data_IF_449144292584
#
_entry.id   IF_449144292584
#
_cell.length_a   1.000
_cell.length_b   1.000
_cell.length_c   1.000
_cell.angle_alpha   90.00
_cell.angle_beta   90.00
_cell.angle_gamma   90.00
#
_symmetry.space_group_name_H-M   'P 1'
#
loop_
_entity.id
_entity.type
_entity.pdbx_description
1 polymer ?
#
# COMPACT_ATOMS: atom_id res chain seq x y z
N UNK A 1 -24.43 -72.23 -12.70
CA UNK A 1 -24.07 -73.98 -12.74
C UNK A 1 -23.14 -74.67 -11.91
N UNK A 2 -23.54 -74.98 -10.80
CA UNK A 2 -22.24 -75.97 -10.66
C UNK A 2 -21.79 -76.90 -11.34
N UNK A 3 -20.60 -77.37 -12.01
CA UNK A 3 -19.96 -78.77 -12.90
C UNK A 3 -19.98 -79.80 -11.72
N UNK A 4 -20.55 -80.84 -12.31
CA UNK A 4 -20.83 -82.12 -11.08
C UNK A 4 -19.85 -82.77 -12.11
N UNK A 5 -18.02 -82.87 -11.47
CA UNK A 5 -17.17 -83.75 -12.32
C UNK A 5 -17.24 -85.33 -11.57
N UNK A 6 -17.77 -85.88 -12.64
CA UNK A 6 -17.84 -87.45 -12.47
C UNK A 6 -17.35 -88.24 -12.17
N UNK A 7 -15.69 -87.43 -12.42
CA UNK A 7 -14.17 -88.73 -12.16
C UNK A 7 -13.78 -87.58 -11.87
N UNK A 8 -12.25 -88.31 -11.13
CA UNK A 8 -11.00 -87.09 -10.56
C UNK A 8 -10.49 -86.42 -11.55
N UNK A 9 -10.47 -84.94 -12.24
CA UNK A 9 -9.83 -84.39 -12.98
C UNK A 9 -9.50 -83.05 -12.31
N UNK A 10 -8.53 -82.67 -12.95
CA UNK A 10 -7.20 -81.53 -12.41
C UNK A 10 -8.44 -79.86 -13.18
N UNK A 11 -8.62 -79.46 -12.62
CA UNK A 11 -9.82 -78.17 -12.78
C UNK A 11 -8.48 -76.88 -12.70
N UNK A 12 -7.80 -77.26 -13.75
CA UNK A 12 -7.31 -75.63 -14.33
C UNK A 12 -8.21 -74.14 -14.17
N UNK A 13 -7.66 -73.24 -13.33
CA UNK A 13 -8.39 -72.13 -13.66
C UNK A 13 -7.25 -71.26 -13.65
N UNK A 14 -7.26 -70.68 -15.22
CA UNK A 14 -6.32 -69.27 -15.31
C UNK A 14 -7.11 -68.58 -14.64
N UNK A 15 -6.28 -67.90 -13.44
CA UNK A 15 -6.58 -66.64 -13.04
C UNK A 15 -5.47 -65.39 -13.51
N UNK A 16 -6.33 -64.54 -14.35
CA UNK A 16 -5.52 -63.91 -15.09
C UNK A 16 -5.05 -63.19 -13.52
N UNK A 17 -3.83 -62.94 -13.12
CA UNK A 17 -3.60 -62.11 -12.39
C UNK A 17 -2.67 -60.53 -12.88
N UNK A 18 -2.71 -60.52 -14.27
CA UNK A 18 -2.28 -59.14 -14.87
C UNK A 18 -2.95 -57.95 -15.45
N UNK A 19 -4.42 -58.44 -14.94
CA UNK A 19 -5.20 -57.24 -14.24
C UNK A 19 -4.53 -56.84 -13.29
N UNK A 20 -3.47 -56.24 -13.67
CA UNK A 20 -3.46 -55.52 -11.98
C UNK A 20 -4.69 -54.78 -12.29
N UNK A 21 -5.21 -54.29 -10.96
CA UNK A 21 -6.18 -53.17 -10.38
C UNK A 21 -5.11 -51.88 -10.88
N UNK A 22 -5.89 -51.40 -12.24
CA UNK A 22 -5.41 -49.78 -12.49
C UNK A 22 -6.47 -49.06 -11.08
N UNK A 23 -5.05 -48.72 -10.40
CA UNK A 23 -5.61 -47.64 -9.85
C UNK A 23 -5.63 -46.28 -10.22
N UNK A 24 -7.12 -46.10 -10.66
CA UNK A 24 -7.92 -45.07 -11.03
C UNK A 24 -7.92 -43.76 -10.34
N UNK A 25 -7.21 -44.14 -9.12
CA UNK A 25 -6.96 -43.06 -8.41
C UNK A 25 -5.49 -42.76 -8.55
N UNK A 26 -4.83 -42.60 -9.39
CA UNK A 26 -3.51 -41.84 -10.09
C UNK A 26 -3.46 -40.72 -9.14
N UNK A 27 -3.28 -40.28 -7.63
CA UNK A 27 -2.78 -39.15 -7.26
C UNK A 27 -1.75 -37.71 -8.54
N UNK A 28 -2.35 -37.33 -8.62
CA UNK A 28 -1.97 -36.24 -9.84
C UNK A 28 -1.21 -35.30 -9.65
N UNK A 29 -0.90 -35.30 -8.47
CA UNK A 29 0.12 -34.35 -7.82
C UNK A 29 1.47 -34.14 -8.02
N UNK A 30 2.08 -32.88 -9.12
CA UNK A 30 3.59 -32.85 -8.93
C UNK A 30 4.04 -31.77 -8.43
N UNK A 31 5.24 -31.57 -8.51
CA UNK A 31 6.21 -30.54 -7.80
C UNK A 31 6.69 -29.71 -8.90
N UNK A 32 7.29 -28.28 -8.95
CA UNK A 32 7.80 -27.46 -9.67
C UNK A 32 8.69 -26.43 -8.66
N UNK A 33 9.96 -26.26 -8.84
CA UNK A 33 10.98 -25.48 -8.35
C UNK A 33 11.40 -24.40 -9.30
N UNK A 34 11.25 -22.96 -9.65
CA UNK A 34 12.03 -22.55 -10.62
C UNK A 34 11.37 -20.84 -10.35
N UNK A 35 11.97 -20.10 -11.11
CA UNK A 35 11.49 -18.58 -10.84
C UNK A 35 10.14 -18.30 -11.78
N UNK A 36 9.57 -17.69 -10.90
CA UNK A 36 8.33 -17.23 -11.57
C UNK A 36 7.92 -15.37 -11.69
N UNK A 37 7.33 -14.63 -11.99
CA UNK A 37 6.99 -13.79 -12.00
C UNK A 37 6.52 -12.50 -10.51
N UNK A 38 6.02 -13.26 -9.90
CA UNK A 38 5.63 -12.86 -8.53
C UNK A 38 5.45 -13.95 -7.37
N UNK A 39 4.83 -13.94 -6.40
CA UNK A 39 4.08 -14.55 -5.62
C UNK A 39 5.04 -15.24 -4.86
N UNK A 40 5.03 -15.75 -3.58
CA UNK A 40 5.65 -15.71 -2.25
C UNK A 40 6.70 -16.48 -2.96
N UNK A 41 8.23 -16.29 -2.03
CA UNK A 41 9.17 -17.05 -2.47
C UNK A 41 9.42 -18.43 -1.37
N UNK A 42 10.21 -19.47 -1.83
CA UNK A 42 10.20 -20.19 -0.83
C UNK A 42 9.10 -21.19 -0.14
N UNK A 43 7.74 -20.91 -0.24
CA UNK A 43 6.79 -21.29 -0.08
C UNK A 43 6.02 -22.14 -1.13
N UNK A 44 6.00 -23.61 -0.37
CA UNK A 44 5.33 -24.50 -0.86
C UNK A 44 3.46 -24.26 -0.98
N UNK A 45 3.06 -23.61 -2.42
CA UNK A 45 1.40 -22.87 -3.23
C UNK A 45 1.11 -24.30 -3.89
N UNK A 46 -0.11 -24.46 -2.92
CA UNK A 46 -0.73 -25.97 -3.78
C UNK A 46 -1.60 -24.91 -5.29
N UNK A 47 -1.49 -25.22 -6.54
CA UNK A 47 -2.22 -24.57 -7.63
C UNK A 47 -2.69 -26.03 -8.37
N UNK A 48 -4.24 -25.93 -8.94
CA UNK A 48 -5.54 -26.75 -9.22
C UNK A 48 -5.60 -26.30 -10.91
N UNK A 49 -5.51 -24.71 -11.05
CA UNK A 49 -5.30 -25.01 -12.58
C UNK A 49 -4.72 -23.30 -13.09
N UNK A 50 -4.44 -23.36 -14.49
CA UNK A 50 -3.55 -22.25 -15.37
C UNK A 50 -3.78 -20.45 -14.52
N UNK A 51 -5.76 -20.47 -14.73
CA UNK A 51 -5.90 -19.07 -13.91
C UNK A 51 -5.27 -18.91 -12.56
N UNK A 52 -5.56 -20.13 -11.57
CA UNK A 52 -4.22 -19.84 -10.49
C UNK A 52 -3.00 -19.61 -10.72
N UNK A 53 -2.13 -20.50 -11.25
CA UNK A 53 -1.06 -20.49 -11.50
C UNK A 53 -0.93 -18.75 -11.86
N UNK A 54 -1.90 -18.05 -12.81
CA UNK A 54 -1.44 -16.68 -13.61
C UNK A 54 -1.88 -15.99 -12.11
N UNK A 55 -2.74 -16.08 -11.39
CA UNK A 55 -3.37 -15.11 -10.28
C UNK A 55 -2.41 -15.32 -9.37
N UNK A 56 -1.54 -16.22 -9.09
CA UNK A 56 -0.90 -16.31 -7.67
C UNK A 56 0.97 -15.60 -8.59
N UNK A 57 1.34 -16.49 -9.34
CA UNK A 57 2.84 -16.56 -9.47
C UNK A 57 2.90 -15.49 -11.06
N UNK A 58 1.72 -15.11 -11.45
CA UNK A 58 2.00 -13.79 -12.48
C UNK A 58 2.12 -14.95 -14.09
N UNK A 59 2.28 -14.10 -14.88
CA UNK A 59 2.29 -14.48 -16.15
C UNK A 59 4.10 -14.51 -16.97
N UNK A 60 3.89 -15.66 -18.13
CA UNK A 60 5.47 -15.99 -18.61
C UNK A 60 5.43 -14.32 -19.09
N UNK A 61 7.28 -14.29 -19.21
CA UNK A 61 7.47 -13.29 -20.09
C UNK A 61 9.30 -13.53 -20.74
N UNK A 62 9.63 -13.21 -21.52
CA UNK A 62 10.50 -14.13 -22.43
C UNK A 62 11.89 -13.52 -22.18
N UNK A 63 12.56 -12.32 -21.22
CA UNK A 63 13.33 -12.19 -20.53
C UNK A 63 14.05 -12.82 -20.26
N UNK A 64 13.50 -13.81 -19.33
CA UNK A 64 14.56 -14.87 -19.02
C UNK A 64 14.23 -16.21 -18.93
N UNK A 65 14.79 -16.71 -18.35
CA UNK A 65 14.56 -18.38 -18.43
C UNK A 65 13.20 -18.90 -17.84
N UNK A 66 12.47 -18.07 -17.25
CA UNK A 66 11.02 -18.13 -16.32
C UNK A 66 10.12 -18.90 -17.28
N UNK A 67 9.95 -18.24 -18.58
CA UNK A 67 9.15 -18.97 -19.10
C UNK A 67 8.85 -20.29 -19.61
N UNK A 68 10.34 -20.97 -19.55
CA UNK A 68 10.35 -22.16 -20.17
C UNK A 68 9.98 -23.00 -18.38
N UNK A 69 9.94 -22.63 -17.14
CA UNK A 69 9.30 -23.30 -15.70
C UNK A 69 7.64 -22.80 -15.82
N UNK A 70 7.09 -21.33 -16.39
CA UNK A 70 5.84 -21.21 -16.05
C UNK A 70 5.20 -22.18 -17.30
N UNK A 71 5.87 -22.69 -18.32
CA UNK A 71 5.09 -23.15 -19.80
C UNK A 71 4.98 -24.81 -19.31
N UNK A 72 5.53 -25.35 -18.47
CA UNK A 72 5.62 -27.06 -18.13
C UNK A 72 4.52 -26.53 -16.98
N UNK A 73 4.77 -26.11 -15.87
CA UNK A 73 3.79 -25.93 -15.24
C UNK A 73 2.52 -25.79 -15.52
N UNK A 74 1.76 -24.90 -17.00
CA UNK A 74 1.05 -25.07 -17.29
C UNK A 74 0.39 -26.15 -17.95
N UNK A 75 1.35 -26.21 -18.86
CA UNK A 75 1.23 -27.88 -19.36
C UNK A 75 1.03 -28.89 -18.54
N UNK A 76 1.25 -28.56 -17.37
CA UNK A 76 0.86 -30.11 -16.50
C UNK A 76 -0.26 -30.31 -16.20
N UNK A 77 -0.67 -28.86 -15.30
CA UNK A 77 -1.69 -28.24 -14.93
C UNK A 77 -3.10 -28.53 -16.07
N UNK A 78 -2.94 -28.63 -17.78
CA UNK A 78 -3.73 -29.12 -18.47
C UNK A 78 -4.44 -30.20 -18.74
N UNK A 79 -3.67 -31.18 -18.08
CA UNK A 79 -3.57 -32.57 -18.13
C UNK A 79 -4.48 -32.78 -16.95
N UNK A 80 -5.04 -31.82 -15.93
CA UNK A 80 -5.90 -32.31 -14.66
C UNK A 80 -5.25 -32.75 -13.74
N UNK A 81 -4.17 -32.51 -13.53
CA UNK A 81 -3.14 -32.48 -12.14
C UNK A 81 -3.10 -31.10 -11.37
N UNK A 82 -2.77 -31.79 -10.06
CA UNK A 82 -2.31 -30.22 -8.58
C UNK A 82 -0.86 -30.46 -8.94
N UNK A 83 -0.23 -28.99 -8.84
CA UNK A 83 1.14 -28.70 -8.65
C UNK A 83 0.88 -27.90 -7.62
N UNK A 84 2.22 -28.28 -7.23
CA UNK A 84 2.82 -27.52 -5.56
C UNK A 84 4.13 -26.84 -6.29
N UNK A 85 3.96 -25.72 -6.53
CA UNK A 85 4.83 -24.66 -6.95
C UNK A 85 5.51 -23.97 -6.08
N UNK A 86 6.87 -23.92 -6.09
CA UNK A 86 7.66 -23.60 -4.92
C UNK A 86 8.52 -22.01 -6.07
N UNK A 87 8.65 -20.74 -5.63
CA UNK A 87 9.41 -20.10 -6.55
C UNK A 87 10.68 -19.75 -5.85
N UNK A 88 11.62 -20.16 -6.88
CA UNK A 88 12.93 -19.56 -6.20
C UNK A 88 13.34 -18.52 -6.25
N UNK A 89 14.43 -18.55 -5.07
CA UNK A 89 15.79 -16.97 -5.00
C UNK A 89 16.40 -17.60 -5.11
N UNK A 90 17.16 -16.50 -5.38
CA UNK A 90 19.19 -16.86 -5.39
C UNK A 90 19.62 -15.94 -3.68
N UNK A 91 19.80 -17.00 -3.50
CA UNK A 91 20.76 -16.75 -2.22
C UNK A 91 22.27 -15.61 -1.83
N UNK A 92 22.07 -15.58 -3.04
CA UNK A 92 23.43 -14.78 -3.52
C UNK A 92 23.29 -13.86 -1.94
N UNK A 93 24.51 -13.70 -1.25
CA UNK A 93 24.96 -12.59 -0.17
C UNK A 93 25.37 -11.11 -0.54
N UNK A 94 25.75 -11.17 -2.08
CA UNK A 94 26.19 -9.61 -2.69
C UNK A 94 24.50 -9.04 -2.65
N UNK A 95 23.34 -9.13 -2.78
CA UNK A 95 21.86 -8.69 -2.58
C UNK A 95 21.61 -8.54 -3.74
N UNK A 96 21.97 -9.14 -5.01
CA UNK A 96 21.44 -9.49 -6.72
C UNK A 96 20.36 -10.35 -6.60
N UNK A 97 19.73 -10.73 -5.02
CA UNK A 97 18.98 -11.66 -5.74
C UNK A 97 17.38 -10.62 -5.83
N UNK A 98 16.34 -11.68 -5.28
CA UNK A 98 15.28 -10.91 -5.87
C UNK A 98 14.84 -10.21 -4.79
N UNK A 99 13.84 -8.50 -5.06
CA UNK A 99 13.74 -7.91 -3.99
C UNK A 99 12.41 -7.40 -4.31
N UNK A 100 11.76 -6.83 -3.35
CA UNK A 100 10.23 -6.25 -3.59
C UNK A 100 10.49 -4.94 -3.81
N UNK A 101 9.21 -4.44 -4.82
CA UNK A 101 9.61 -2.77 -5.48
C UNK A 101 8.91 -2.37 -3.93
N UNK A 102 9.60 -0.55 -3.94
CA UNK A 102 8.98 0.10 -2.60
C UNK A 102 9.34 1.36 -3.08
N UNK A 103 8.33 1.66 -2.09
CA UNK A 103 8.85 3.57 -2.07
C UNK A 103 9.96 3.78 -0.43
N UNK A 104 10.93 4.56 -1.01
CA UNK A 104 11.48 5.27 -0.41
C UNK A 104 12.85 5.30 -0.03
N UNK A 105 13.40 5.53 1.14
CA UNK A 105 15.15 5.71 0.86
C UNK A 105 15.95 4.30 1.39
N UNK A 106 15.46 3.68 1.54
CA UNK A 106 16.02 2.12 1.82
C UNK A 106 16.94 1.54 0.55
N UNK A 107 17.92 0.80 0.84
CA UNK A 107 18.97 0.33 0.15
C UNK A 107 18.14 -0.77 -0.85
N UNK A 108 17.52 -1.55 0.05
CA UNK A 108 17.00 -2.39 -0.73
C UNK A 108 15.74 -3.46 0.23
N UNK A 109 14.74 -4.24 -0.50
CA UNK A 109 13.73 -4.66 0.46
C UNK A 109 13.54 -5.85 0.29
N UNK A 110 13.44 -7.18 1.06
CA UNK A 110 13.72 -8.23 1.09
C UNK A 110 12.37 -8.85 1.79
N UNK A 111 11.15 -9.24 1.30
CA UNK A 111 9.93 -10.14 2.00
C UNK A 111 9.77 -11.35 1.16
N UNK A 112 10.18 -12.06 1.13
CA UNK A 112 9.88 -13.41 0.58
C UNK A 112 8.18 -13.88 0.60
N UNK A 113 7.66 -13.77 2.09
CA UNK A 113 5.96 -14.05 1.99
C UNK A 113 5.51 -13.28 3.68
N UNK A 114 4.35 -13.50 3.78
CA UNK A 114 3.71 -13.15 4.63
C UNK A 114 4.40 -13.57 6.01
N UNK A 115 4.42 -14.73 6.58
CA UNK A 115 5.24 -15.61 7.63
C UNK A 115 6.83 -14.68 7.39
N UNK A 116 7.43 -14.53 6.69
CA UNK A 116 8.75 -13.66 6.55
C UNK A 116 8.71 -12.61 7.00
N UNK A 117 7.77 -11.41 6.74
CA UNK A 117 7.35 -10.54 6.96
C UNK A 117 7.08 -10.51 8.66
N UNK A 118 6.45 -10.95 9.35
CA UNK A 118 5.89 -11.55 10.62
C UNK A 118 7.53 -12.26 11.22
N UNK A 119 8.08 -12.69 10.60
CA UNK A 119 9.62 -13.43 11.30
C UNK A 119 10.69 -11.96 11.38
N UNK A 120 10.55 -11.30 10.33
CA UNK A 120 11.38 -9.69 10.26
C UNK A 120 10.73 -8.80 11.24
N UNK A 121 9.79 -8.92 11.86
CA UNK A 121 9.07 -8.16 13.08
C UNK A 121 8.08 -7.26 12.25
N UNK A 122 8.07 -7.06 11.23
CA UNK A 122 7.51 -5.62 10.58
C UNK A 122 5.85 -5.54 10.69
N UNK A 123 5.62 -6.60 11.50
CA UNK A 123 4.22 -6.62 11.71
C UNK A 123 4.16 -5.71 13.43
N UNK A 124 5.20 -5.38 14.18
CA UNK A 124 5.10 -4.65 15.23
C UNK A 124 5.84 -3.43 15.08
N UNK A 125 6.83 -3.41 14.15
CA UNK A 125 7.76 -2.04 13.60
C UNK A 125 7.98 -2.14 12.02
N UNK A 126 7.79 -0.46 11.84
CA UNK A 126 7.65 0.03 10.45
C UNK A 126 9.13 -0.72 9.65
N UNK A 127 9.16 -1.33 8.47
CA UNK A 127 10.52 -1.22 7.44
C UNK A 127 10.97 0.17 7.49
N UNK A 128 12.08 -0.35 8.06
CA UNK A 128 13.04 0.99 7.83
C UNK A 128 12.95 2.01 7.35
N UNK A 129 12.97 3.28 6.72
CA UNK A 129 13.26 4.02 5.55
C UNK A 129 12.60 3.94 4.21
N UNK A 130 11.02 2.89 4.44
CA UNK A 130 10.06 2.25 3.56
C UNK A 130 8.75 3.00 3.74
N UNK A 131 8.25 3.96 2.73
CA UNK A 131 6.39 4.42 2.63
C UNK A 131 6.10 3.05 2.42
N UNK A 132 6.20 2.56 1.48
CA UNK A 132 5.16 1.36 0.94
C UNK A 132 6.17 0.41 0.22
N UNK A 133 5.55 -1.12 0.33
CA UNK A 133 6.73 -2.04 0.17
C UNK A 133 5.29 -2.99 -0.74
N UNK A 134 5.88 -3.20 -2.24
CA UNK A 134 5.15 -4.97 -2.40
C UNK A 134 5.27 -5.90 -1.81
N UNK A 135 4.09 -6.66 -1.60
CA UNK A 135 4.12 -7.94 -0.54
C UNK A 135 4.87 -8.73 -1.60
N UNK A 136 4.94 -8.88 -3.40
CA UNK A 136 5.52 -10.27 -3.24
C UNK A 136 6.79 -9.28 -4.24
N UNK A 137 7.76 -9.94 -3.98
CA UNK A 137 9.01 -9.62 -4.32
C UNK A 137 9.33 -9.44 -6.21
N UNK A 138 9.40 -8.74 -6.99
CA UNK A 138 9.58 -8.56 -8.13
C UNK A 138 9.93 -7.78 -9.06
N UNK A 139 9.95 -7.59 -10.54
CA UNK A 139 10.19 -6.47 -11.32
C UNK A 139 8.35 -5.94 -11.77
N UNK A 140 7.66 -6.89 -11.33
CA UNK A 140 6.22 -6.89 -11.55
C UNK A 140 5.67 -5.59 -11.05
N UNK A 141 6.07 -5.44 -9.77
CA UNK A 141 5.52 -4.36 -8.71
C UNK A 141 6.40 -3.15 -9.43
N UNK A 142 7.00 -3.11 -9.88
CA UNK A 142 8.15 -1.68 -10.61
C UNK A 142 6.83 -1.16 -10.92
N UNK A 143 5.91 -1.74 -11.70
CA UNK A 143 4.59 -0.74 -12.00
C UNK A 143 3.69 -0.65 -11.43
N UNK A 144 3.52 -0.66 -10.51
CA UNK A 144 2.27 0.14 -9.04
C UNK A 144 2.65 1.08 -8.60
N UNK A 145 1.82 2.06 -8.48
CA UNK A 145 1.25 2.99 -7.97
C UNK A 145 0.98 3.25 -6.89
N UNK A 146 1.06 3.90 -5.67
CA UNK A 146 -0.26 3.78 -4.58
C UNK A 146 -0.02 5.37 -4.23
N UNK A 147 -1.30 5.75 -4.11
CA UNK A 147 -1.97 7.34 -4.15
C UNK A 147 -2.55 7.18 -2.81
N UNK A 148 -2.13 8.47 -2.22
CA UNK A 148 -2.18 8.45 0.07
C UNK A 148 -2.91 9.72 -0.30
N UNK A 149 -3.93 10.23 0.24
CA UNK A 149 -4.34 11.32 0.96
C UNK A 149 -4.74 11.07 2.50
N UNK A 150 -4.87 12.37 2.90
CA UNK A 150 -5.60 12.96 4.30
C UNK A 150 -5.62 14.10 4.43
N UNK A 151 -6.47 14.76 5.90
CA UNK A 151 -6.73 15.94 5.73
C UNK A 151 -5.53 16.54 5.79
N UNK A 152 -4.71 17.27 5.03
CA UNK A 152 -3.18 18.10 5.31
C UNK A 152 -4.01 19.60 5.39
N UNK A 153 -4.56 20.01 4.87
CA UNK A 153 -5.66 21.56 4.56
C UNK A 153 -6.88 21.33 4.20
N UNK A 154 -7.81 22.37 4.77
CA UNK A 154 -9.29 22.34 4.64
C UNK A 154 -9.55 23.45 3.39
N UNK A 155 -8.39 24.37 3.41
CA UNK A 155 -8.80 25.66 2.00
C UNK A 155 -7.77 25.83 1.70
N UNK A 156 -7.83 26.14 0.75
CA UNK A 156 -6.70 26.90 -0.24
C UNK A 156 -7.10 28.28 -0.04
N UNK A 157 -6.12 29.37 0.59
CA UNK A 157 -6.59 30.84 0.57
C UNK A 157 -5.81 31.50 -0.43
N UNK A 158 -5.99 32.51 -1.67
CA UNK A 158 -5.27 33.41 -2.06
C UNK A 158 -5.52 34.64 -1.46
N UNK A 159 -4.54 35.23 -0.93
CA UNK A 159 -4.39 36.52 -0.35
C UNK A 159 -4.07 37.61 -1.04
N UNK A 160 -3.97 38.54 -1.01
CA UNK A 160 -3.89 40.38 -1.53
C UNK A 160 -2.68 39.98 -1.72
N UNK A 161 -1.37 39.83 -0.62
CA UNK A 161 -0.25 39.90 -1.31
C UNK A 161 0.69 38.77 0.37
N UNK A 162 1.42 38.11 -0.13
CA UNK A 162 2.03 37.29 0.34
C UNK A 162 2.88 38.48 1.74
N UNK A 163 2.66 37.50 2.89
CA UNK A 163 3.18 37.76 4.21
C UNK A 163 4.24 37.59 4.31
N UNK A 164 5.61 38.76 4.54
CA UNK A 164 6.47 39.25 4.85
C UNK A 164 7.46 37.99 5.92
N UNK A 165 7.90 36.90 5.72
CA UNK A 165 8.41 35.50 7.11
C UNK A 165 7.78 35.44 7.67
N UNK A 166 6.74 34.26 6.15
CA UNK A 166 5.85 33.53 6.49
C UNK A 166 6.20 32.02 6.80
N UNK A 167 6.08 31.51 7.82
CA UNK A 167 6.58 29.74 7.80
C UNK A 167 5.51 28.87 8.29
N UNK A 168 5.51 27.81 7.70
CA UNK A 168 4.59 26.64 8.17
C UNK A 168 4.29 26.82 9.80
N UNK A 169 2.64 26.41 10.13
CA UNK A 169 2.17 26.85 11.26
C UNK A 169 2.05 27.90 11.80
N UNK A 170 2.23 29.13 11.27
CA UNK A 170 1.74 30.43 11.26
C UNK A 170 -0.06 30.42 11.71
N UNK A 171 -0.50 30.53 12.80
CA UNK A 171 -1.96 30.53 13.11
C UNK A 171 -2.29 31.71 12.35
N UNK A 172 -3.57 31.33 12.01
CA UNK A 172 -4.49 32.21 10.97
C UNK A 172 -6.08 32.12 11.61
N UNK A 173 -6.10 33.98 11.85
CA UNK A 173 -7.37 33.96 12.30
C UNK A 173 -8.73 34.79 12.13
N UNK A 174 -9.91 34.23 11.68
CA UNK A 174 -10.94 35.51 11.01
C UNK A 174 -12.32 35.44 11.88
N UNK A 175 -12.59 36.77 12.01
CA UNK A 175 -14.17 36.70 13.15
C UNK A 175 -15.06 36.20 11.89
N UNK A 176 -15.81 35.65 12.62
CA UNK A 176 -17.03 35.15 12.49
C UNK A 176 -18.67 35.94 13.56
N UNK A 177 -19.61 35.68 12.74
CA UNK A 177 -20.91 36.37 13.14
C UNK A 177 -21.27 35.18 14.34
N UNK A 178 -22.65 35.89 14.31
CA UNK A 178 -23.54 34.47 16.05
C UNK A 178 -24.33 32.89 14.73
N UNK A 179 -23.99 33.52 13.10
CA UNK A 179 -24.72 32.61 12.43
C UNK A 179 -23.47 31.87 11.89
N UNK A 180 -22.42 31.95 12.31
CA UNK A 180 -20.96 31.07 11.95
C UNK A 180 -20.84 31.78 10.95
N UNK A 181 -21.00 32.50 10.21
CA UNK A 181 -20.62 33.43 9.14
C UNK A 181 -19.71 34.41 9.12
N UNK A 182 -18.35 34.04 8.32
CA UNK A 182 -17.43 34.69 8.47
C UNK A 182 -17.73 36.67 8.75
N UNK A 183 -17.17 37.19 9.69
CA UNK A 183 -17.45 38.97 9.46
C UNK A 183 -16.83 39.79 8.49
N UNK A 184 -17.28 40.61 7.69
CA UNK A 184 -16.36 41.91 7.08
C UNK A 184 -16.09 42.92 8.24
N UNK A 185 -15.09 43.44 7.87
CA UNK A 185 -14.56 44.62 8.77
C UNK A 185 -15.21 45.66 8.67
N UNK A 186 -16.52 45.90 8.38
CA UNK A 186 -17.52 46.90 8.57
C UNK A 186 -17.60 46.79 10.01
N UNK A 187 -17.22 47.28 11.36
CA UNK A 187 -17.14 46.90 12.77
C UNK A 187 -18.21 47.95 12.89
N UNK A 188 -19.21 48.06 12.94
CA UNK A 188 -20.06 48.73 13.47
C UNK A 188 -22.03 48.47 12.99
N UNK A 189 -22.04 47.14 12.50
CA UNK A 189 -23.87 46.87 12.68
C UNK A 189 -23.82 45.25 12.87
N UNK A 190 -22.69 44.33 13.25
CA UNK A 190 -23.17 43.21 12.86
C UNK A 190 -22.05 42.53 14.23
N UNK A 191 -22.93 41.82 15.12
CA UNK A 191 -22.39 41.37 16.46
C UNK A 191 -21.56 40.08 15.90
N UNK A 192 -19.93 40.46 16.27
CA UNK A 192 -19.00 39.37 16.48
C UNK A 192 -19.50 38.49 17.54
N UNK A 193 -19.67 36.93 17.08
CA UNK A 193 -19.77 35.69 17.76
C UNK A 193 -18.57 35.32 17.89
N UNK A 194 -17.29 35.82 17.58
CA UNK A 194 -16.13 34.73 18.19
C UNK A 194 -15.32 35.10 16.73
N UNK A 195 -13.99 33.98 16.51
CA UNK A 195 -13.51 33.78 15.30
C UNK A 195 -13.20 32.26 15.66
N UNK A 196 -12.46 32.14 14.19
CA UNK A 196 -12.16 30.94 13.51
C UNK A 196 -10.50 31.25 13.92
N UNK A 197 -9.99 29.92 14.71
CA UNK A 197 -8.82 29.38 14.49
C UNK A 197 -7.98 28.50 13.40
N UNK A 198 -7.07 28.86 12.46
CA UNK A 198 -6.66 28.00 11.71
C UNK A 198 -5.38 27.45 11.97
N UNK A 199 -4.32 26.68 10.88
CA UNK A 199 -3.05 26.99 10.91
C UNK A 199 -2.39 26.78 9.26
N UNK A 200 -1.65 27.40 9.02
CA UNK A 200 -0.87 27.59 8.16
C UNK A 200 0.25 26.08 8.04
N UNK A 201 -0.49 25.34 6.55
CA UNK A 201 0.15 23.73 6.80
C UNK A 201 1.40 23.89 5.50
N UNK A 202 0.81 24.83 4.12
CA UNK A 202 1.58 24.91 3.21
C UNK A 202 1.26 26.13 2.83
N UNK A 203 2.99 26.83 2.19
CA UNK A 203 2.58 28.37 1.30
C UNK A 203 3.23 28.72 -0.19
N UNK A 204 2.56 29.04 -0.86
CA UNK A 204 3.41 29.30 -1.97
C UNK A 204 3.34 30.71 -2.27
N UNK A 205 4.20 31.89 -2.44
CA UNK A 205 3.37 33.42 -2.28
C UNK A 205 2.40 33.76 -1.64
N UNK A 206 1.47 34.13 -2.13
CA UNK A 206 -0.18 34.58 -1.65
C UNK A 206 -0.95 33.81 -1.41
N UNK A 207 -0.15 32.30 -1.69
CA UNK A 207 -1.27 31.28 -1.89
C UNK A 207 -1.23 30.01 -0.64
N UNK A 208 -1.86 30.07 0.35
CA UNK A 208 -1.97 29.33 1.25
C UNK A 208 -2.68 28.27 1.67
N UNK A 209 -2.45 27.16 1.70
CA UNK A 209 -2.96 25.92 2.48
C UNK A 209 -3.47 26.22 4.24
N UNK A 210 -4.33 26.16 4.45
CA UNK A 210 -5.00 26.35 5.84
C UNK A 210 -5.95 25.09 6.50
N UNK A 211 -6.20 24.75 7.83
CA UNK A 211 -6.78 23.79 8.32
C UNK A 211 -6.71 24.84 9.37
N UNK A 212 -8.25 24.07 9.50
CA UNK A 212 -9.38 24.88 10.71
C UNK A 212 -8.91 23.75 11.85
N UNK A 213 -8.45 24.48 12.76
CA UNK A 213 -8.01 23.57 14.23
C UNK A 213 -9.63 23.95 15.34
N UNK A 214 -9.80 25.55 15.27
CA UNK A 214 -11.29 25.46 16.44
C UNK A 214 -11.61 26.56 16.15
N UNK A 215 -13.23 26.83 16.62
CA UNK A 215 -13.75 27.82 16.83
C UNK A 215 -13.85 28.44 17.95
N UNK A 216 -13.60 29.71 18.50
CA UNK A 216 -14.06 30.52 19.49
C UNK A 216 -15.10 31.78 19.86
N UNK A 217 -16.04 30.95 20.30
CA UNK A 217 -17.15 31.58 20.68
C UNK A 217 -17.24 33.19 21.07
N UNK A 218 -17.98 34.06 20.59
CA UNK A 218 -18.00 35.36 21.62
C UNK A 218 -17.82 35.55 23.31
N UNK A 219 -18.18 34.19 23.67
CA UNK A 219 -18.12 34.16 25.48
C UNK A 219 -16.78 33.78 25.57
N UNK A 220 -15.91 33.41 24.43
CA UNK A 220 -14.30 32.86 25.03
C UNK A 220 -14.23 31.45 24.80
N UNK A 221 -15.29 30.36 24.65
CA UNK A 221 -15.37 29.31 25.10
C UNK A 221 -14.65 28.50 23.24
N UNK A 222 -13.73 27.84 23.63
CA UNK A 222 -12.49 27.50 22.03
C UNK A 222 -13.29 26.07 21.99
N UNK A 223 -14.12 25.61 21.07
CA UNK A 223 -14.27 24.21 20.95
C UNK A 223 -13.33 23.76 19.47
N UNK A 224 -12.57 22.78 19.47
CA UNK A 224 -12.08 22.00 18.66
C UNK A 224 -13.02 21.62 17.12
N UNK A 225 -12.59 21.73 16.05
CA UNK A 225 -13.53 21.47 15.41
C UNK A 225 -12.66 20.98 14.00
N UNK A 226 -13.09 19.78 13.31
CA UNK A 226 -12.67 19.27 12.00
C UNK A 226 -13.34 20.24 10.81
N UNK A 227 -12.37 20.25 9.51
CA UNK A 227 -13.20 20.91 8.67
C UNK A 227 -14.84 20.17 8.09
N UNK A 228 -15.62 21.46 8.15
CA UNK A 228 -17.04 21.42 7.82
C UNK A 228 -17.65 22.63 6.79
N UNK A 229 -18.72 22.52 6.35
CA UNK A 229 -19.65 23.27 5.46
C UNK A 229 -19.92 24.97 6.66
N UNK A 230 -20.12 24.41 7.93
CA UNK A 230 -20.10 25.51 8.81
C UNK A 230 -18.85 26.22 9.42
N UNK A 231 -18.03 25.77 9.23
CA UNK A 231 -16.91 26.43 10.11
C UNK A 231 -15.92 26.32 8.95
N UNK A 232 -15.47 27.29 7.47
CA UNK A 232 -14.23 27.49 7.13
C UNK A 232 -14.38 29.45 6.57
N UNK A 233 -13.26 29.54 6.66
CA UNK A 233 -12.65 30.98 6.00
C UNK A 233 -13.36 31.47 4.68
N UNK A 234 -13.38 32.62 4.58
CA UNK A 234 -13.98 33.14 3.45
C UNK A 234 -13.53 34.06 3.11
N UNK A 235 -13.64 34.55 1.46
CA UNK A 235 -13.45 35.41 0.67
C UNK A 235 -14.25 36.44 -0.05
N UNK A 236 -15.48 36.65 0.69
CA UNK A 236 -16.47 36.92 0.14
C UNK A 236 -15.99 38.75 0.92
N UNK A 237 -16.58 39.60 -0.09
CA UNK A 237 -15.97 41.17 0.20
C UNK A 237 -16.59 41.86 1.25
N UNK A 238 -17.25 41.38 1.74
CA UNK A 238 -17.94 41.87 3.18
C UNK A 238 -17.15 41.03 4.30
N UNK A 239 -16.46 40.17 3.54
CA UNK A 239 -15.57 39.37 4.57
C UNK A 239 -14.65 39.97 5.28
N UNK A 240 -14.23 39.98 6.65
CA UNK A 240 -12.75 40.41 6.80
C UNK A 240 -11.69 39.90 6.48
N UNK A 241 -10.52 40.93 7.03
CA UNK A 241 -9.08 40.33 6.44
C UNK A 241 -8.73 39.25 7.59
N UNK A 242 -8.05 38.01 7.24
CA UNK A 242 -7.38 37.31 8.07
C UNK A 242 -6.13 37.65 8.37
N UNK A 243 -6.09 37.30 9.61
CA UNK A 243 -5.13 37.73 10.59
C UNK A 243 -3.96 36.89 10.76
N UNK A 244 -2.44 36.93 11.14
CA UNK A 244 -1.52 36.02 11.14
C UNK A 244 -0.83 35.76 11.97
N UNK A 245 -0.64 35.18 12.75
CA UNK A 245 -0.07 35.34 14.08
C UNK A 245 1.22 34.41 14.08
N UNK A 246 2.38 34.78 14.31
CA UNK A 246 3.77 34.12 14.25
C UNK A 246 3.66 32.97 15.12
N UNK A 247 4.86 31.56 14.48
CA UNK A 247 5.02 30.80 15.45
C UNK A 247 5.19 31.16 17.12
N UNK A 248 6.19 31.68 17.16
CA UNK A 248 6.62 32.61 18.85
C UNK A 248 5.92 33.72 18.84
N UNK A 249 4.93 34.03 18.52
CA UNK A 249 4.76 35.42 19.12
C UNK A 249 3.31 35.43 19.60
N UNK A 250 2.93 36.11 20.60
CA UNK A 250 1.41 36.07 21.07
C UNK A 250 0.46 37.51 19.90
N UNK A 251 1.80 38.38 19.89
CA UNK A 251 0.73 39.32 18.34
C UNK A 251 1.04 39.32 16.93
N UNK A 252 -0.18 39.86 16.44
CA UNK A 252 -0.75 39.19 14.87
C UNK A 252 0.54 40.25 14.17
N UNK A 253 0.95 39.72 13.20
CA UNK A 253 2.02 39.94 12.24
C UNK A 253 1.69 40.46 11.51
N UNK A 254 0.43 39.98 10.66
CA UNK A 254 -0.11 41.21 9.45
C UNK A 254 -1.16 40.63 9.28
N UNK A 255 -2.59 41.49 8.62
CA UNK A 255 -3.28 41.55 8.20
C UNK A 255 -3.90 41.37 6.42
N UNK A 256 -4.41 40.79 5.91
CA UNK A 256 -4.45 40.56 4.77
C UNK A 256 -6.04 40.13 4.11
N UNK A 257 -6.35 40.75 3.30
CA UNK A 257 -7.38 40.34 2.03
C UNK A 257 -7.47 39.23 2.15
N UNK A 258 -8.50 38.32 2.02
CA UNK A 258 -8.42 36.90 1.17
C UNK A 258 -9.93 37.44 -0.28
N UNK A 259 -8.74 36.96 -1.56
CA UNK A 259 -9.20 37.25 -2.79
C UNK A 259 -9.97 36.02 -3.11
N UNK A 260 -9.75 34.79 -3.02
CA UNK A 260 -10.37 33.24 -3.08
C UNK A 260 -9.80 32.47 -1.89
N UNK A 261 -11.09 31.62 -1.48
CA UNK A 261 -11.21 30.54 -0.87
C UNK A 261 -11.71 29.22 -1.82
N UNK A 262 -10.85 28.52 -1.64
CA UNK A 262 -11.39 27.06 -3.15
C UNK A 262 -11.19 25.76 -1.63
N UNK A 263 -12.23 25.00 -1.82
CA UNK A 263 -11.87 23.84 -0.72
C UNK A 263 -10.67 22.94 -1.11
N UNK A 264 -10.33 22.58 -0.21
CA UNK A 264 -8.20 22.30 -0.32
C UNK A 264 -8.39 20.84 -1.07
N UNK A 265 -9.94 19.56 -0.83
CA UNK A 265 -9.60 18.36 -1.31
C UNK A 265 -10.63 18.46 -2.52
N UNK A 266 -11.10 19.71 -2.82
CA UNK A 266 -11.54 19.55 -4.27
C UNK A 266 -10.81 19.40 -5.42
N UNK A 267 -9.54 20.43 -4.48
CA UNK A 267 -8.19 20.43 -5.82
C UNK A 267 -7.20 19.33 -5.99
N UNK A 268 -7.80 18.41 -4.59
CA UNK A 268 -6.75 17.50 -5.10
C UNK A 268 -6.65 16.08 -5.67
N UNK A 269 -5.94 15.39 -6.39
CA UNK A 269 -6.00 14.54 -7.59
C UNK A 269 -4.89 13.50 -7.60
N UNK A 270 -5.20 12.32 -7.69
CA UNK A 270 -4.38 11.04 -7.78
C UNK A 270 -3.77 11.07 -9.46
N UNK A 271 -2.77 10.65 -9.45
CA UNK A 271 -2.25 10.62 -11.04
C UNK A 271 -2.61 8.92 -11.31
N UNK A 272 -3.40 8.89 -12.35
CA UNK A 272 -4.16 7.41 -12.63
C UNK A 272 -3.23 6.83 -13.80
N UNK A 273 -2.68 7.55 -14.60
CA UNK A 273 -1.30 7.14 -15.46
C UNK A 273 -0.75 8.46 -15.94
N UNK A 274 0.47 8.20 -16.30
CA UNK A 274 1.85 8.82 -16.87
C UNK A 274 2.04 8.64 -18.49
N UNK A 275 2.02 9.33 -19.69
CA UNK A 275 2.48 8.59 -20.72
C UNK A 275 3.28 9.75 -21.39
N UNK A 276 4.36 9.64 -22.02
CA UNK A 276 5.67 10.27 -22.24
C UNK A 276 5.72 10.01 -24.29
N UNK A 277 5.42 11.16 -25.03
CA UNK A 277 5.32 11.00 -26.35
C UNK A 277 6.46 12.63 -26.57
N UNK A 278 6.85 12.13 -27.63
CA UNK A 278 7.74 12.99 -27.83
C UNK A 278 8.56 13.65 -27.28
N UNK A 279 9.07 13.14 -26.11
CA UNK A 279 9.71 14.00 -24.93
C UNK A 279 8.86 14.57 -23.93
N UNK A 280 7.74 14.49 -24.14
CA UNK A 280 6.90 15.70 -23.55
C UNK A 280 6.13 14.18 -22.57
N UNK A 281 6.01 14.72 -21.04
CA UNK A 281 4.98 14.23 -19.43
C UNK A 281 4.40 14.41 -19.68
N UNK A 282 2.97 13.57 -20.22
CA UNK A 282 1.23 14.04 -19.80
C UNK A 282 1.18 12.84 -18.59
N UNK A 283 0.31 13.99 -17.92
CA UNK A 283 -0.11 12.67 -16.52
C UNK A 283 -1.62 12.74 -16.57
N UNK A 284 -2.42 11.66 -16.56
CA UNK A 284 -3.92 11.35 -16.15
C UNK A 284 -4.24 11.82 -14.81
N UNK A 285 -5.17 12.34 -14.48
CA UNK A 285 -5.30 12.35 -12.97
C UNK A 285 -6.61 12.25 -12.59
N UNK A 286 -7.19 11.74 -11.55
CA UNK A 286 -8.73 11.63 -11.33
C UNK A 286 -8.66 12.28 -9.75
N UNK A 287 -9.63 12.72 -9.66
CA UNK A 287 -10.16 13.84 -8.50
C UNK A 287 -10.56 13.07 -7.34
N UNK A 288 -9.86 13.21 -6.32
CA UNK A 288 -10.26 12.52 -4.77
C UNK A 288 -11.55 12.25 -4.68
N UNK A 289 -12.35 13.71 -4.51
CA UNK A 289 -13.54 13.83 -3.98
C UNK A 289 -14.55 13.06 -5.36
N UNK A 290 -13.86 12.52 -6.49
CA UNK A 290 -15.25 11.46 -7.21
C UNK A 290 -14.67 10.15 -6.50
N UNK A 291 -13.92 10.15 -5.74
CA UNK A 291 -13.82 8.31 -5.27
C UNK A 291 -14.47 8.32 -3.42
N UNK A 292 -13.66 9.54 -2.38
CA UNK A 292 -14.13 9.33 -1.35
C UNK A 292 -14.49 10.60 -1.01
N UNK A 293 -14.90 10.35 0.20
CA UNK A 293 -14.99 11.79 1.42
C UNK A 293 -14.00 12.28 1.58
N UNK A 294 -13.84 13.59 2.24
CA UNK A 294 -11.98 14.05 2.60
C UNK A 294 -12.24 12.90 3.54
N UNK A 295 -10.95 12.49 4.10
CA UNK A 295 -10.59 11.73 5.29
C UNK A 295 -10.26 13.20 6.44
N UNK A 296 -10.46 13.11 7.35
CA UNK A 296 -11.20 13.44 8.92
C UNK A 296 -10.82 12.96 9.86
N UNK A 297 -11.21 12.78 11.05
CA UNK A 297 -11.21 12.16 12.33
C UNK A 297 -11.84 11.01 12.52
N UNK A 298 -11.54 10.13 12.93
CA UNK A 298 -12.67 8.79 12.85
C UNK A 298 -13.22 9.00 14.31
N UNK A 299 -14.37 8.21 14.61
CA UNK A 299 -14.92 8.24 15.91
C UNK A 299 -14.12 7.67 16.58
N UNK A 300 -12.86 6.37 16.65
CA UNK A 300 -12.24 6.22 17.90
C UNK A 300 -11.10 6.89 18.31
N UNK A 301 -10.61 8.14 17.53
CA UNK A 301 -9.83 9.08 17.61
C UNK A 301 -10.65 10.02 17.94
N UNK A 302 -11.55 10.55 17.92
CA UNK A 302 -12.25 11.88 18.30
C UNK A 302 -13.20 11.21 19.85
N UNK A 303 -13.42 9.96 20.26
CA UNK A 303 -13.95 9.41 21.13
C UNK A 303 -12.67 9.76 22.35
N UNK A 304 -11.20 9.91 22.23
CA UNK A 304 -10.11 9.79 23.06
C UNK A 304 -8.98 10.89 22.56
N UNK A 305 -10.01 11.64 22.04
CA UNK A 305 -9.25 13.61 22.13
C UNK A 305 -8.11 13.54 20.70
N UNK A 306 -8.06 12.54 19.84
CA UNK A 306 -7.57 12.69 19.17
C UNK A 306 -8.35 13.22 17.99
N UNK A 307 -7.18 13.86 16.39
CA UNK A 307 -8.15 14.53 15.62
C UNK A 307 -7.10 13.99 14.71
N UNK A 308 -7.62 14.03 13.06
CA UNK A 308 -7.00 14.33 11.36
C UNK A 308 -6.59 12.52 11.32
N UNK A 309 -6.92 11.44 12.20
CA UNK A 309 -6.27 10.38 12.16
C UNK A 309 -6.83 9.64 10.80
N UNK A 310 -7.67 9.78 9.93
CA UNK A 310 -7.80 9.28 8.69
C UNK A 310 -7.39 9.74 7.35
N UNK A 311 -6.53 8.09 6.90
CA UNK A 311 -5.89 8.18 5.65
C UNK A 311 -6.59 7.57 5.04
N UNK A 312 -6.55 7.47 3.41
CA UNK A 312 -7.24 6.99 2.07
C UNK A 312 -6.06 6.17 1.56
N UNK A 313 -5.92 5.28 1.01
CA UNK A 313 -5.19 4.80 0.25
C UNK A 313 -5.43 3.46 -1.08
N UNK A 314 -4.95 3.86 -2.31
CA UNK A 314 -5.34 3.47 -3.54
C UNK A 314 -4.28 2.84 -3.96
N UNK A 315 -4.43 2.06 -4.59
CA UNK A 315 -3.38 0.88 -5.44
C UNK A 315 -4.01 0.75 -6.93
N UNK A 316 -2.76 1.57 -7.61
CA UNK A 316 -3.05 1.42 -9.11
C UNK A 316 -1.98 0.63 -9.97
N UNK A 317 -2.61 0.11 -11.07
CA UNK A 317 -1.38 -0.12 -12.34
C UNK A 317 -0.72 0.84 -13.26
N UNK A 318 0.30 1.60 -12.61
CA UNK A 318 0.36 2.64 -13.07
C UNK A 318 1.26 2.69 -14.71
N UNK A 319 1.44 1.14 -15.14
CA UNK A 319 2.18 0.84 -16.42
C UNK A 319 1.22 0.08 -17.26
N UNK A 320 0.04 -0.84 -16.60
CA UNK A 320 -0.87 -1.31 -17.45
C UNK A 320 -0.50 -2.92 -17.26
N UNK A 321 0.68 -3.25 -16.73
CA UNK A 321 1.43 -4.43 -16.60
C UNK A 321 0.67 -5.95 -16.12
N UNK A 322 -0.34 -5.53 -15.11
CA UNK A 322 -0.87 -6.17 -14.05
C UNK A 322 -2.55 -6.57 -15.23
N UNK A 323 -3.27 -5.35 -15.26
CA UNK A 323 -4.27 -5.68 -16.03
C UNK A 323 -4.65 -5.69 -17.58
N UNK A 324 -3.31 -4.90 -18.06
CA UNK A 324 -3.36 -4.67 -19.65
C UNK A 324 -3.86 -3.30 -19.56
N UNK A 325 -4.14 -2.30 -18.64
CA UNK A 325 -4.63 -1.05 -18.76
C UNK A 325 -4.12 -0.26 -17.99
N UNK A 326 -3.11 0.81 -18.22
CA UNK A 326 -2.33 1.72 -17.43
C UNK A 326 -3.48 2.89 -16.60
N UNK A 327 -3.34 2.56 -15.47
CA UNK A 327 -3.95 3.70 -14.71
C UNK A 327 -5.44 2.75 -13.77
N UNK A 328 -5.35 1.51 -14.16
CA UNK A 328 -6.77 0.84 -13.33
C UNK A 328 -6.30 0.68 -12.05
N UNK A 329 -7.57 1.26 -11.24
CA UNK A 329 -7.65 0.85 -9.87
C UNK A 329 -8.00 -0.38 -9.51
N UNK A 330 -6.55 -1.02 -8.89
CA UNK A 330 -6.79 -2.32 -8.30
C UNK A 330 -7.20 -2.51 -6.69
N UNK A 331 -6.74 -1.57 -6.15
CA UNK A 331 -7.61 -1.96 -4.41
C UNK A 331 -8.08 -0.59 -4.05
N UNK A 332 -8.97 -0.09 -3.15
CA UNK A 332 -9.44 0.98 -2.42
C UNK A 332 -9.40 0.90 -1.15
N UNK A 333 -8.54 1.57 -0.16
CA UNK A 333 -8.65 1.26 1.48
C UNK A 333 -8.39 2.90 2.02
N UNK A 334 -10.31 2.92 2.40
CA UNK A 334 -10.63 4.32 2.24
C UNK A 334 -10.62 3.94 4.10
N UNK A 335 -10.79 5.54 4.48
CA UNK A 335 -10.99 5.55 6.28
C UNK A 335 -10.30 4.65 6.96
N UNK A 336 -8.90 4.62 6.58
CA UNK A 336 -8.09 3.81 7.61
C UNK A 336 -7.37 4.90 8.76
N UNK A 337 -7.08 4.46 9.55
CA UNK A 337 -6.47 5.03 10.64
C UNK A 337 -4.70 5.64 10.70
N UNK A 338 -4.18 6.05 11.34
CA UNK A 338 -2.99 6.63 11.91
C UNK A 338 -2.84 6.26 13.09
N UNK A 339 -3.78 5.57 13.95
CA UNK A 339 -3.56 5.47 15.25
C UNK A 339 -3.50 4.16 15.38
N UNK A 340 -1.99 3.85 15.89
CA UNK A 340 -2.04 2.30 15.95
C UNK A 340 -2.66 1.47 16.67
N UNK A 341 -3.69 2.02 17.53
CA UNK A 341 -4.49 1.01 18.72
C UNK A 341 -6.31 1.21 17.83
N UNK A 342 -6.23 1.71 16.55
CA UNK A 342 -7.26 2.16 15.72
C UNK A 342 -8.21 0.98 16.11
N UNK A 343 -9.50 0.93 15.52
CA UNK A 343 -10.22 -0.53 15.15
C UNK A 343 -11.47 0.68 14.81
N UNK A 344 -11.71 -0.18 14.06
CA UNK A 344 -13.33 0.47 13.71
C UNK A 344 -14.34 -0.68 14.17
N UNK A 345 -14.12 -1.47 14.87
CA UNK A 345 -15.10 -2.02 15.57
C UNK A 345 -13.93 -3.22 16.57
N UNK A 346 -14.57 -3.07 18.14
CA UNK A 346 -13.89 -4.24 18.77
C UNK A 346 -12.93 -5.62 18.02
N UNK A 347 -11.76 -5.65 17.81
CA UNK A 347 -11.18 -6.66 16.88
C UNK A 347 -10.76 -6.64 15.79
N UNK A 348 -11.58 -5.13 15.10
CA UNK A 348 -10.87 -5.01 13.62
C UNK A 348 -10.57 -4.18 13.34
N UNK A 349 -8.71 -4.16 13.10
CA UNK A 349 -7.95 -3.54 13.35
C UNK A 349 -8.08 -1.78 11.96
N UNK A 350 -8.40 -0.56 12.09
CA UNK A 350 -8.54 0.08 11.65
C UNK A 350 -7.21 0.73 11.10
N UNK A 351 -6.06 0.59 11.80
CA UNK A 351 -4.66 1.01 11.72
C UNK A 351 -4.32 0.79 10.28
N UNK A 352 -3.80 1.59 9.27
CA UNK A 352 -3.33 1.64 8.36
C UNK A 352 -2.27 0.04 7.96
N UNK A 353 -1.45 0.14 8.77
CA UNK A 353 -0.34 -0.61 8.50
C UNK A 353 -0.71 -1.88 8.73
N UNK A 354 -1.36 -2.73 9.65
CA UNK A 354 -1.68 -3.83 9.87
C UNK A 354 -3.55 -3.74 9.22
N UNK A 355 -3.74 -3.16 8.93
CA UNK A 355 -5.11 -3.03 7.65
C UNK A 355 -4.53 -3.28 6.42
N UNK A 356 -3.22 -3.45 5.75
CA UNK A 356 -2.68 -3.30 4.56
C UNK A 356 -2.16 -4.71 4.92
N UNK A 357 -1.48 -4.88 5.82
CA UNK A 357 -1.17 -6.25 5.79
C UNK A 357 -1.84 -7.27 5.86
N UNK A 358 -2.88 -7.36 6.45
CA UNK A 358 -4.42 -8.40 6.77
C UNK A 358 -4.81 -7.98 4.41
N UNK A 359 -5.41 -7.46 4.68
CA UNK A 359 -6.61 -6.93 3.51
C UNK A 359 -5.90 -6.39 2.37
N UNK A 360 -4.90 -5.79 2.13
CA UNK A 360 -4.34 -5.52 0.64
C UNK A 360 -3.81 -7.03 0.50
N UNK A 361 -3.86 -7.04 -1.22
CA UNK A 361 -2.92 -8.42 -1.82
C UNK A 361 -1.63 -7.65 -2.54
N UNK A 362 -1.24 -6.38 -2.56
CA UNK A 362 -0.28 -5.60 -3.54
C UNK A 362 1.10 -5.30 -2.34
N UNK A 363 0.83 -4.81 -1.54
CA UNK A 363 1.48 -3.70 -0.68
C UNK A 363 1.44 -4.36 0.88
N UNK A 364 2.09 -4.15 1.29
CA UNK A 364 2.75 -3.26 3.17
C UNK A 364 3.01 -1.63 2.79
N UNK A 365 2.11 -1.48 4.47
CA UNK A 365 2.76 -0.32 4.57
C UNK A 365 4.08 -0.23 5.55
N UNK A 366 4.84 0.88 5.44
CA UNK A 366 5.65 1.16 6.12
C UNK A 366 5.90 2.54 7.28
N UNK A 367 6.93 3.22 7.29
CA UNK A 367 6.27 4.78 7.63
C UNK A 367 5.67 5.88 7.20
N UNK A 368 4.51 5.89 7.88
CA UNK A 368 4.08 7.05 7.01
C UNK A 368 4.20 8.35 6.77
N UNK A 369 4.42 9.15 8.23
CA UNK A 369 4.02 10.33 7.95
C UNK A 369 5.56 11.63 7.40
N UNK A 370 6.96 10.62 6.69
CA UNK A 370 7.75 11.34 6.15
C UNK A 370 7.89 11.79 5.32
N UNK A 371 7.38 11.01 4.07
CA UNK A 371 7.16 11.66 2.75
C UNK A 371 6.58 12.69 2.40
N UNK A 372 7.66 14.19 1.94
CA UNK A 372 6.73 14.77 1.29
C UNK A 372 6.82 16.01 2.29
N UNK A 373 6.29 15.78 3.94
CA UNK A 373 6.44 16.98 4.65
C UNK A 373 7.59 17.21 5.48
N UNK A 374 8.24 18.24 4.80
CA UNK A 374 9.10 18.57 5.80
C UNK A 374 8.40 19.24 7.13
N UNK A 375 8.80 18.51 8.37
CA UNK A 375 8.55 19.08 9.66
C UNK A 375 9.52 20.55 9.96
N UNK A 376 10.10 21.10 9.09
CA UNK A 376 10.93 21.96 9.29
C UNK A 376 9.96 23.14 8.94
N UNK A 377 9.89 23.59 10.72
CA UNK A 377 8.48 24.74 10.25
C UNK A 377 7.47 24.65 11.42
N UNK A 378 7.20 23.41 11.30
CA UNK A 378 6.71 23.21 13.00
C UNK A 378 7.94 23.89 14.52
N UNK A 379 8.12 24.51 14.80
CA UNK A 379 8.52 24.43 15.61
C UNK A 379 7.60 24.23 17.28
N UNK A 380 8.56 22.65 17.60
CA UNK A 380 7.55 21.35 17.81
C UNK A 380 6.93 22.58 19.84
N UNK A 381 7.83 23.65 19.87
CA UNK A 381 7.78 23.95 21.08
C UNK A 381 6.56 25.04 21.33
N UNK A 382 5.77 25.33 20.06
CA UNK A 382 4.82 26.29 20.12
C UNK A 382 3.37 26.06 19.40
N UNK A 383 3.77 24.73 18.80
CA UNK A 383 2.36 23.97 18.43
C UNK A 383 2.32 22.76 18.65
N UNK A 384 2.80 22.40 19.95
CA UNK A 384 2.85 20.96 20.61
C UNK A 384 2.12 20.14 20.27
N UNK A 385 0.77 20.75 19.93
CA UNK A 385 -0.62 19.87 19.76
C UNK A 385 -0.69 19.60 18.16
N UNK A 386 -0.22 20.47 17.55
CA UNK A 386 -0.26 20.29 15.76
C UNK A 386 0.85 20.00 15.23
N UNK A 387 1.37 18.34 14.66
CA UNK A 387 2.11 17.54 13.88
C UNK A 387 3.01 16.92 15.43
N UNK A 388 2.28 16.49 16.14
CA UNK A 388 2.90 16.10 17.32
C UNK A 388 2.79 14.08 17.45
N UNK A 389 1.76 13.89 16.65
CA UNK A 389 1.61 13.05 16.86
C UNK A 389 1.82 12.01 15.28
N UNK A 390 2.79 11.31 15.12
CA UNK A 390 3.46 10.38 14.15
C UNK A 390 2.16 9.44 14.07
N UNK A 391 2.30 8.46 12.61
CA UNK A 391 1.62 7.73 11.98
C UNK A 391 1.31 6.62 12.97
N UNK A 392 2.26 6.14 14.02
CA UNK A 392 2.73 5.22 14.76
C UNK A 392 2.38 5.39 16.02
N UNK A 393 1.58 6.47 16.35
CA UNK A 393 1.00 6.76 18.14
C UNK A 393 -0.23 6.37 18.26
N UNK A 394 -0.88 6.28 19.67
CA UNK A 394 -1.84 5.64 20.36
C UNK A 394 -2.76 7.41 20.25
N UNK A 395 -4.40 6.51 19.30
CA UNK A 395 -4.86 7.90 19.96
C UNK A 395 -5.00 8.41 21.37
N UNK A 396 -4.56 9.51 21.70
CA UNK A 396 -4.69 9.68 23.10
C UNK A 396 -4.25 11.67 22.95
N UNK A 397 -5.27 11.93 22.78
CA UNK A 397 -5.34 13.33 23.01
C UNK A 397 -4.16 14.04 22.04
N UNK A 398 -3.81 13.65 20.71
CA UNK A 398 -3.02 14.01 19.61
C UNK A 398 -3.86 14.46 18.83
N UNK A 399 -2.92 15.22 17.60
CA UNK A 399 -3.21 15.90 16.76
C UNK A 399 -2.31 14.82 15.44
N UNK A 400 -2.20 14.18 14.92
CA UNK A 400 -1.85 13.07 13.86
C UNK A 400 -1.30 14.33 12.73
N UNK A 401 0.39 14.23 12.14
CA UNK A 401 0.70 14.80 11.20
C UNK A 401 0.01 14.21 10.05
N UNK A 402 0.13 15.14 8.95
CA UNK A 402 -0.41 15.23 7.87
C UNK A 402 0.62 15.00 6.59
N UNK A 403 0.44 14.29 5.60
CA UNK A 403 1.53 14.26 4.62
C UNK A 403 0.96 14.67 3.63
N UNK A 404 -0.29 15.09 3.86
CA UNK A 404 -1.08 15.45 2.38
C UNK A 404 -1.35 14.58 1.14
N UNK A 405 -2.09 14.93 0.01
CA UNK A 405 -2.01 14.42 -1.27
C UNK A 405 -0.70 13.98 -1.56
N UNK A 406 -0.37 12.24 -1.91
CA UNK A 406 0.63 11.34 -2.78
C UNK A 406 0.79 10.68 -3.29
N UNK A 407 1.49 10.81 -4.64
CA UNK A 407 1.29 9.45 -5.56
C UNK A 407 2.85 9.05 -5.70
N UNK A 408 2.83 7.46 -5.36
CA UNK A 408 3.88 6.87 -5.14
C UNK A 408 4.28 5.59 -6.21
N UNK A 409 5.15 6.08 -6.58
CA UNK A 409 5.90 5.25 -7.64
C UNK A 409 6.47 3.84 -6.65
N UNK A 410 6.15 2.48 -7.12
CA UNK A 410 7.02 1.36 -6.59
C UNK A 410 8.16 1.46 -7.34
N UNK A 411 9.61 1.18 -6.82
CA UNK A 411 10.92 0.85 -7.54
C UNK A 411 11.68 0.10 -7.42
N UNK A 412 12.50 -0.57 -7.70
CA UNK A 412 13.74 -1.15 -7.16
C UNK A 412 13.07 -2.81 -6.84
N UNK A 413 12.12 -3.31 -7.87
CA UNK A 413 12.08 -4.85 -7.77
C UNK A 413 12.81 -5.36 -8.84
N UNK A 414 13.30 -6.51 -7.95
CA UNK A 414 14.41 -7.37 -8.88
C UNK A 414 13.91 -9.04 -9.49
N UNK A 415 13.90 -9.91 -10.02
CA UNK A 415 13.78 -10.50 -10.16
C UNK A 415 14.48 -11.67 -10.21
N UNK A 416 14.61 -13.04 -10.08
CA UNK A 416 15.30 -14.13 -9.97
C UNK A 416 15.21 -14.73 -11.26
N UNK A 417 15.90 -14.55 -12.52
CA UNK A 417 15.40 -14.99 -13.70
C UNK A 417 16.14 -16.70 -14.06
N UNK A 418 16.59 -17.73 -13.08
CA UNK A 418 17.21 -18.48 -13.26
C UNK A 418 18.24 -18.28 -13.58
N UNK A 419 19.02 -20.17 -13.54
CA UNK A 419 20.82 -19.92 -13.85
C UNK A 419 20.51 -19.69 -15.64
N UNK A 420 21.35 -18.69 -16.21
CA UNK A 420 21.35 -18.19 -17.51
C UNK A 420 22.44 -18.90 -18.25
N UNK A 421 23.05 -19.07 -17.46
CA UNK A 421 24.82 -20.11 -18.22
C UNK A 421 25.84 -20.56 -17.01
N UNK A 422 25.64 -21.58 -17.65
CA UNK A 422 26.57 -22.63 -16.44
C UNK A 422 28.16 -22.57 -17.57
N UNK A 423 29.01 -21.52 -16.80
CA UNK A 423 29.63 -21.38 -17.30
C UNK A 423 31.09 -21.34 -15.83
N UNK A 424 30.58 -21.98 -15.05
CA UNK A 424 32.16 -22.43 -13.83
C UNK A 424 31.50 -23.08 -12.88
N UNK A 425 31.90 -23.73 -12.31
CA UNK A 425 31.34 -24.89 -10.85
C UNK A 425 30.99 -24.05 -9.99
N UNK A 426 30.93 -22.86 -9.83
CA UNK A 426 30.46 -22.10 -8.57
C UNK A 426 28.80 -21.45 -9.07
N UNK A 427 28.80 -21.63 -10.43
CA UNK A 427 27.22 -20.91 -10.96
C UNK A 427 25.97 -22.48 -10.78
N UNK A 428 26.95 -23.35 -10.58
CA UNK A 428 26.41 -24.57 -10.87
C UNK A 428 25.67 -24.94 -9.28
N UNK A 429 26.66 -24.49 -8.24
CA UNK A 429 26.25 -25.14 -6.96
C UNK A 429 25.38 -23.61 -6.11
N UNK A 430 25.29 -22.53 -6.46
CA UNK A 430 24.59 -21.81 -6.09
C UNK A 430 23.06 -22.07 -6.57
N UNK A 431 23.05 -22.38 -7.63
CA UNK A 431 21.52 -22.34 -8.29
C UNK A 431 21.13 -23.81 -7.95
N UNK A 432 21.66 -24.83 -7.98
CA UNK A 432 21.36 -26.18 -7.49
C UNK A 432 20.78 -26.49 -5.77
N UNK A 433 21.48 -25.57 -5.03
CA UNK A 433 21.45 -24.90 -3.40
C UNK A 433 20.15 -24.46 -3.19
N UNK A 434 19.91 -23.61 -4.29
CA UNK A 434 18.68 -22.91 -4.29
C UNK A 434 17.20 -24.00 -4.78
N UNK A 435 18.00 -24.84 -5.87
CA UNK A 435 16.64 -25.24 -6.00
C UNK A 435 16.30 -26.71 -4.88
N UNK A 436 17.24 -26.66 -4.21
CA UNK A 436 17.66 -28.18 -3.05
C UNK A 436 17.05 -27.02 -2.15
N UNK A 437 16.78 -25.69 -1.68
CA UNK A 437 16.54 -25.44 -0.27
C UNK A 437 15.10 -25.14 -0.74
N UNK A 438 14.89 -24.79 -1.73
CA UNK A 438 13.22 -24.67 -2.31
C UNK A 438 12.65 -25.83 -2.33
N UNK A 439 12.98 -27.40 -2.69
CA UNK A 439 12.50 -28.75 -2.18
C UNK A 439 12.59 -28.92 -0.75
N UNK A 440 13.55 -28.33 -0.37
CA UNK A 440 13.58 -28.67 0.95
C UNK A 440 12.72 -28.15 2.21
N UNK A 441 12.58 -26.78 1.96
CA UNK A 441 10.65 -26.18 2.64
C UNK A 441 9.56 -26.93 2.45
N UNK A 442 10.09 -27.64 0.73
CA UNK A 442 8.55 -28.26 0.86
C UNK A 442 8.11 -30.05 1.41
N UNK A 443 7.63 -29.99 2.40
CA UNK A 443 7.65 -31.09 3.56
C UNK A 443 8.06 -32.69 3.27
N UNK A 444 9.17 -32.75 3.45
CA UNK A 444 9.62 -34.23 3.39
C UNK A 444 8.74 -35.65 3.49
N UNK A 445 7.53 -35.19 4.00
CA UNK A 445 6.01 -36.14 4.12
C UNK A 445 5.68 -36.76 2.22
N UNK A 446 5.77 -35.92 1.60
CA UNK A 446 5.01 -35.35 0.21
C UNK A 446 5.70 -36.44 -0.86
N UNK A 447 7.22 -35.68 -1.07
CA UNK A 447 8.40 -36.60 -1.62
C UNK A 447 8.15 -38.24 -1.44
N UNK A 448 8.06 -38.79 -0.51
CA UNK A 448 7.77 -40.16 -0.13
C UNK A 448 7.06 -40.96 -0.78
N UNK A 449 6.17 -40.28 -1.21
CA UNK A 449 4.73 -41.04 -1.83
C UNK A 449 5.14 -41.18 -3.61
N UNK A 450 5.50 -40.26 -4.00
CA UNK A 450 6.06 -40.37 -5.73
C UNK A 450 7.45 -40.44 -6.09
N UNK A 451 8.12 -41.47 -5.85
CA UNK A 451 9.82 -41.45 -6.15
C UNK A 451 9.44 -41.98 -7.77
N UNK A 452 8.42 -42.18 -8.82
CA UNK A 452 8.64 -42.34 -9.56
C UNK A 452 8.27 -41.50 -10.29
N UNK A 453 7.23 -40.42 -9.84
CA UNK A 453 7.49 -38.91 -10.94
C UNK A 453 8.52 -38.03 -10.99
N UNK A 454 9.21 -37.98 -9.43
CA UNK A 454 10.42 -37.08 -9.23
C UNK A 454 11.65 -37.22 -10.63
N UNK A 455 11.46 -38.57 -11.06
CA UNK A 455 12.27 -38.85 -12.11
C UNK A 455 12.12 -38.06 -12.90
N UNK A 456 11.20 -37.69 -13.44
CA UNK A 456 10.62 -36.85 -14.44
C UNK A 456 11.20 -35.50 -14.63
N UNK A 457 10.34 -35.12 -13.49
CA UNK A 457 10.99 -33.64 -13.09
C UNK A 457 12.72 -32.72 -13.37
N UNK A 458 13.22 -33.74 -12.39
CA UNK A 458 14.48 -33.87 -12.71
C UNK A 458 14.70 -34.03 -13.80
N UNK A 459 14.96 -34.76 -14.92
CA UNK A 459 15.42 -35.05 -16.30
C UNK A 459 14.73 -34.18 -16.76
N UNK A 460 13.47 -32.99 -16.99
CA UNK A 460 13.22 -32.15 -17.56
C UNK A 460 14.16 -30.91 -17.14
N UNK A 461 14.65 -30.73 -16.22
CA UNK A 461 15.94 -29.95 -15.84
C UNK A 461 17.34 -29.71 -16.05
N UNK A 462 17.39 -31.05 -16.40
CA UNK A 462 18.74 -31.49 -16.83
C UNK A 462 19.05 -31.27 -18.52
N UNK A 463 18.49 -31.45 -19.01
CA UNK A 463 18.02 -31.61 -20.57
C UNK A 463 17.78 -30.33 -21.16
#
# INVERSE_FOLDING_TARGET
MPLNLASPGILVREVDLTIGRVDTTTDKIGGIVGPFEKGPVNVPTQITSENELVSIFGKPYSTDKQYETWLVASSYLAYGGQLSVVRADDLDADGTGIKNAFVGTANSVRIKSNEHYEELGYGENPITNVTVAAKDPGTWANGLRVAVIDGAADQTLTVASAVAGMVVGYGITQAIDTANNVISTGIGTTSIDGHLKGIVTKFDDAVLEVKVISHVSGAGVETAVDYSDIYKFSSESTAGDVFFHAVNASTQSSSKSVETVVDWFDEQTLVSSTATVGGATTETTIKWSTIADKPGTSSYAAARGARFDEVHVIVLDGNGTITGNTGTVLEKHLSLSKAKDAEFSVGSPSYWRKYLETNSEYIYGGTGAKIGVTTTGYDGTNFTKFGDGGWDQDADGIIFNSSGSQNLNLVKGTNYGGISTITVDGALDSGLDDLITGYGTVSYTHLRAHETDSYLVCRLLLE
#
